data_IF_635146662595
#
_entry.id   IF_635146662595
#
_cell.length_a   1.000
_cell.length_b   1.000
_cell.length_c   1.000
_cell.angle_alpha   90.00
_cell.angle_beta   90.00
_cell.angle_gamma   90.00
#
_symmetry.space_group_name_H-M   'P 1'
#
loop_
_entity.id
_entity.type
_entity.pdbx_description
1 polymer ?
#
# COMPACT_ATOMS: atom_id res chain seq x y z
N UNK A 1 14.14 -4.72 2.51
CA UNK A 1 12.93 -4.64 1.53
C UNK A 1 11.22 -4.62 1.82
N UNK A 2 10.32 -4.01 1.83
CA UNK A 2 9.36 -4.03 2.11
C UNK A 2 8.38 -4.47 1.11
N UNK A 3 6.90 -5.25 1.93
CA UNK A 3 6.52 -5.53 1.16
C UNK A 3 5.06 -5.47 1.87
N UNK A 4 3.77 -5.68 0.87
CA UNK A 4 2.37 -6.01 1.48
C UNK A 4 1.38 -6.18 0.89
N UNK A 5 0.72 -7.41 1.10
CA UNK A 5 -0.87 -7.88 0.47
C UNK A 5 -1.93 -6.93 -0.03
N UNK A 6 -2.13 -6.44 -0.74
CA UNK A 6 -3.34 -5.60 -0.98
C UNK A 6 -5.08 -7.33 -0.75
N UNK A 7 -5.92 -6.77 0.07
CA UNK A 7 -7.25 -7.20 0.24
C UNK A 7 -7.59 -7.55 -1.05
N UNK A 8 -7.22 -7.04 -2.25
CA UNK A 8 -7.63 -7.53 -3.35
C UNK A 8 -6.50 -8.80 -4.45
N UNK A 9 -5.79 -9.08 -3.51
CA UNK A 9 -4.73 -10.35 -3.77
C UNK A 9 -3.54 -9.81 -4.47
N UNK A 10 -3.77 -8.29 -4.20
CA UNK A 10 -2.21 -7.93 -5.87
C UNK A 10 -1.22 -8.06 -4.19
N UNK A 11 -0.06 -8.76 -4.63
CA UNK A 11 1.43 -8.29 -3.94
C UNK A 11 2.18 -6.86 -4.13
N UNK A 12 2.45 -5.83 -3.42
CA UNK A 12 3.39 -5.21 -3.79
C UNK A 12 4.51 -5.22 -2.82
N UNK A 13 5.65 -4.56 -3.76
CA UNK A 13 6.94 -4.83 -2.81
C UNK A 13 7.32 -3.26 -3.21
N UNK A 14 8.92 -2.74 -2.20
CA UNK A 14 9.36 -1.68 -2.27
C UNK A 14 10.51 -2.16 -1.86
N UNK A 15 11.70 -0.81 -1.72
CA UNK A 15 12.76 -0.87 -1.05
C UNK A 15 12.43 -0.94 -0.15
N UNK A 16 11.56 -0.11 0.39
CA UNK A 16 11.17 0.92 1.92
C UNK A 16 10.18 1.23 1.98
N UNK A 17 9.73 1.56 3.42
CA UNK A 17 8.26 2.22 3.45
C UNK A 17 7.55 2.78 2.50
N UNK A 18 8.65 4.07 2.53
CA UNK A 18 8.23 5.42 1.77
C UNK A 18 7.61 4.99 0.03
N UNK A 19 8.44 4.08 -0.28
CA UNK A 19 8.40 3.63 -1.31
C UNK A 19 6.91 2.61 -1.69
N UNK A 20 6.81 1.83 -0.45
CA UNK A 20 5.60 0.89 -0.17
C UNK A 20 4.35 1.92 -0.50
N UNK A 21 4.79 3.14 0.70
CA UNK A 21 3.51 3.97 0.62
C UNK A 21 3.07 4.53 -0.90
N UNK A 22 3.56 4.32 -1.62
CA UNK A 22 3.82 5.23 -2.95
C UNK A 22 2.89 4.11 -4.06
N UNK A 23 3.41 3.46 -3.64
CA UNK A 23 3.43 2.15 -4.63
C UNK A 23 1.72 1.41 -4.14
N UNK A 24 1.23 1.96 -2.66
CA UNK A 24 -0.34 1.65 -1.97
C UNK A 24 -0.66 3.01 -2.57
N UNK A 25 -0.63 4.30 -2.71
CA UNK A 25 -1.38 4.79 -3.15
C UNK A 25 -1.92 4.84 -4.83
N UNK A 26 -0.85 4.15 -5.73
CA UNK A 26 -1.18 4.39 -6.92
C UNK A 26 -2.15 3.20 -7.48
N UNK A 27 -1.71 2.08 -6.15
CA UNK A 27 -2.51 0.36 -6.18
C UNK A 27 -3.89 1.34 -6.01
N UNK A 28 -4.65 2.06 -5.31
CA UNK A 28 -5.86 2.38 -4.65
C UNK A 28 -6.25 3.56 -6.02
N UNK A 29 -5.67 4.17 -6.43
CA UNK A 29 -5.55 5.22 -7.27
C UNK A 29 -6.32 4.38 -8.79
N UNK A 30 -5.63 3.64 -9.00
CA UNK A 30 -6.06 2.60 -10.19
C UNK A 30 -6.91 1.91 -9.83
N UNK A 31 -6.77 0.60 -8.95
CA UNK A 31 -7.82 -0.44 -9.20
C UNK A 31 -9.17 -0.02 -7.98
N UNK A 32 -8.87 0.74 -7.02
CA UNK A 32 -9.99 1.11 -6.37
C UNK A 32 -10.16 2.98 -5.94
N UNK A 33 -10.15 3.02 -6.82
CA UNK A 33 -10.14 4.68 -7.40
C UNK A 33 -11.83 5.19 -6.47
N UNK A 34 -12.73 4.23 -6.25
CA UNK A 34 -13.92 4.77 -5.42
C UNK A 34 -13.63 4.68 -3.81
N UNK A 35 -12.98 4.18 -3.09
CA UNK A 35 -12.53 3.77 -1.81
C UNK A 35 -11.94 5.40 -1.13
N UNK A 36 -11.44 6.56 -2.42
CA UNK A 36 -11.03 7.71 -1.31
C UNK A 36 -10.54 7.84 -0.10
N UNK A 37 -9.38 7.03 -0.06
CA UNK A 37 -8.50 6.69 1.21
C UNK A 37 -7.57 8.15 1.30
N UNK A 38 -7.38 8.79 2.24
CA UNK A 38 -6.85 9.54 3.13
C UNK A 38 -5.35 9.04 3.28
N UNK A 39 -4.37 10.03 2.85
CA UNK A 39 -2.97 9.41 3.33
C UNK A 39 -2.66 9.18 4.64
N UNK A 40 -3.73 9.33 5.24
CA UNK A 40 -3.99 8.96 7.06
C UNK A 40 -4.30 7.52 7.23
N UNK A 41 -5.08 7.02 6.53
CA UNK A 41 -5.26 5.71 5.97
C UNK A 41 -5.11 4.74 5.61
N UNK A 42 -4.02 5.45 4.23
CA UNK A 42 -3.36 5.14 3.69
C UNK A 42 -2.16 4.32 4.66
N UNK A 43 -1.89 5.13 5.63
CA UNK A 43 -0.41 4.96 6.08
C UNK A 43 -0.44 4.04 6.85
N UNK A 44 -1.52 4.01 7.32
CA UNK A 44 -2.45 3.03 8.38
C UNK A 44 -2.31 1.73 8.00
N UNK A 45 -3.03 1.50 6.53
CA UNK A 45 -2.95 -0.08 5.88
C UNK A 45 -1.67 -0.32 6.00
N UNK A 46 -0.71 0.41 4.94
CA UNK A 46 0.60 -0.23 4.97
C UNK A 46 1.59 -0.13 6.27
N UNK A 47 1.27 0.38 7.54
CA UNK A 47 2.39 0.33 8.54
C UNK A 47 1.77 -1.16 9.22
N UNK A 48 0.07 -1.44 9.02
CA UNK A 48 -0.17 -2.75 9.56
C UNK A 48 0.38 -3.89 8.70
N UNK A 49 0.44 -3.66 6.89
CA UNK A 49 -0.17 -4.47 6.40
C UNK A 49 1.54 -5.12 5.76
N UNK A 50 2.55 -4.07 5.93
CA UNK A 50 4.05 -4.36 5.45
C UNK A 50 4.52 -5.14 6.45
N UNK A 51 5.35 -5.48 5.70
CA UNK A 51 6.68 -6.53 6.06
C UNK A 51 7.94 -6.33 5.93
N UNK A 52 9.11 -6.56 6.17
CA UNK A 52 10.41 -6.86 5.86
C UNK A 52 10.41 -7.94 5.29
N UNK A 53 11.12 -7.76 3.94
CA UNK A 53 11.41 -9.15 3.55
C UNK A 53 13.03 -9.60 3.22
#
# INVERSE_FOLDING_TARGET
MSAMDCECGQHLEAENDEELFEEACRHVDEVHPDMQLTDEQLRGMVAEGAYDR
#
